data_IF_089401931450
#
_entry.id   IF_089401931450
#
_cell.length_a   1.000
_cell.length_b   1.000
_cell.length_c   1.000
_cell.angle_alpha   90.00
_cell.angle_beta   90.00
_cell.angle_gamma   90.00
#
_symmetry.space_group_name_H-M   'P 1'
#
loop_
_entity.id
_entity.type
_entity.pdbx_description
1 polymer ?
#
# COMPACT_ATOMS: atom_id res chain seq x y z
N UNK A 1 20.69 17.44 1.54
CA UNK A 1 20.70 16.53 -0.16
C UNK A 1 19.99 15.24 0.91
N UNK A 2 19.18 14.57 -0.14
CA UNK A 2 19.01 13.17 0.00
C UNK A 2 20.03 12.01 0.13
N UNK A 3 20.41 11.39 1.14
CA UNK A 3 21.54 10.42 1.25
C UNK A 3 21.41 9.05 0.41
N UNK A 4 20.25 9.05 -0.16
CA UNK A 4 19.45 7.89 -1.02
C UNK A 4 18.31 8.21 -1.12
N UNK A 5 17.72 6.91 -2.61
CA UNK A 5 16.49 6.35 -2.92
C UNK A 5 16.14 5.06 -2.67
N UNK A 6 14.86 4.79 -2.26
CA UNK A 6 14.76 3.66 -2.07
C UNK A 6 13.65 3.26 -2.98
N UNK A 7 13.46 2.10 -4.14
CA UNK A 7 12.82 2.07 -4.72
C UNK A 7 11.72 0.90 -4.15
N UNK A 8 10.95 0.30 -3.95
CA UNK A 8 9.83 -1.46 -3.57
C UNK A 8 9.02 -1.22 -4.48
N UNK A 9 8.94 -2.37 -5.48
CA UNK A 9 7.98 -2.74 -5.87
C UNK A 9 7.17 -4.12 -4.40
N UNK A 10 6.34 -3.68 -4.73
CA UNK A 10 5.00 -4.07 -3.28
C UNK A 10 4.09 -4.82 -3.35
N UNK A 11 4.14 -5.63 -2.81
CA UNK A 11 3.00 -7.34 -3.00
C UNK A 11 2.29 -7.62 -1.16
N UNK A 12 0.53 -6.95 -1.97
CA UNK A 12 -0.24 -7.62 -1.09
C UNK A 12 -0.68 -8.74 -0.98
N UNK A 13 0.31 -9.87 -1.64
CA UNK A 13 0.01 -11.36 -1.68
C UNK A 13 -0.41 -12.05 -0.15
N UNK A 14 -0.94 -13.26 -0.05
CA UNK A 14 -0.93 -13.65 1.12
C UNK A 14 0.26 -14.20 1.79
N UNK A 15 0.70 -14.62 2.71
CA UNK A 15 1.35 -15.59 3.56
C UNK A 15 2.77 -14.41 3.95
N UNK A 16 3.93 -15.31 4.68
CA UNK A 16 5.29 -14.70 4.86
C UNK A 16 5.82 -14.32 3.95
N UNK A 17 6.08 -14.52 2.86
CA UNK A 17 7.32 -14.13 1.99
C UNK A 17 6.83 -13.88 0.64
N UNK A 18 7.02 -13.07 0.33
CA UNK A 18 6.40 -12.20 -1.33
C UNK A 18 7.23 -11.91 -2.43
N UNK A 19 6.89 -13.12 -2.86
CA UNK A 19 8.01 -13.20 -4.48
C UNK A 19 7.70 -12.11 -5.63
N UNK A 20 6.96 -11.28 -5.42
CA UNK A 20 6.42 -10.03 -6.11
C UNK A 20 7.02 -8.74 -5.35
N UNK A 21 7.74 -9.07 -3.74
CA UNK A 21 8.39 -7.70 -3.15
C UNK A 21 9.85 -7.49 -3.92
N UNK A 22 10.20 -6.55 -4.39
CA UNK A 22 11.57 -6.26 -5.04
C UNK A 22 12.42 -4.84 -4.23
N UNK A 23 13.62 -4.55 -3.79
CA UNK A 23 13.97 -3.39 -3.35
C UNK A 23 14.89 -3.10 -3.95
N UNK A 24 15.09 -1.64 -4.10
CA UNK A 24 16.69 -0.95 -5.02
C UNK A 24 16.71 -0.22 -4.04
N UNK A 25 18.02 0.17 -4.27
CA UNK A 25 18.50 1.50 -3.60
C UNK A 25 19.26 2.25 -4.35
N UNK A 26 19.31 3.23 -4.63
CA UNK A 26 20.53 4.70 -5.73
C UNK A 26 20.85 5.34 -4.58
N UNK A 27 22.25 5.57 -4.73
CA UNK A 27 22.84 6.80 -3.71
C UNK A 27 22.87 7.83 -5.07
N UNK A 28 23.43 8.43 -4.28
CA UNK A 28 23.58 9.84 -4.87
C UNK A 28 25.18 9.83 -6.13
N UNK A 29 25.56 10.48 -7.21
CA UNK A 29 25.96 9.94 -8.10
C UNK A 29 25.37 9.32 -9.41
N UNK A 30 26.15 8.65 -9.99
CA UNK A 30 25.33 8.27 -11.47
C UNK A 30 25.89 6.32 -11.60
N UNK A 31 25.84 6.11 -10.47
CA UNK A 31 26.13 4.32 -10.05
C UNK A 31 24.58 4.02 -10.79
N UNK A 32 24.53 2.38 -10.88
CA UNK A 32 23.36 1.97 -11.19
C UNK A 32 22.80 1.91 -9.89
N UNK A 33 21.28 1.65 -9.52
CA UNK A 33 20.96 1.23 -8.22
C UNK A 33 21.08 -0.24 -8.13
N UNK A 34 21.10 -0.40 -6.77
CA UNK A 34 21.61 -1.74 -6.07
C UNK A 34 20.50 -2.69 -5.89
N UNK A 35 20.43 -3.86 -6.34
CA UNK A 35 19.33 -4.70 -5.03
C UNK A 35 19.33 -5.14 -4.39
N UNK A 36 18.80 -4.56 -3.18
CA UNK A 36 19.13 -5.21 -1.50
C UNK A 36 17.95 -6.71 -1.90
N UNK A 37 19.02 -7.66 -1.25
CA UNK A 37 18.77 -8.77 -1.14
C UNK A 37 17.97 -9.33 0.51
N UNK A 38 16.53 -9.75 0.54
CA UNK A 38 16.21 -10.21 2.09
C UNK A 38 17.40 -10.98 2.78
N UNK A 39 17.60 -10.29 4.11
CA UNK A 39 18.85 -11.25 4.93
C UNK A 39 18.70 -12.93 4.76
N UNK A 40 17.94 -13.02 5.52
CA UNK A 40 17.80 -14.90 5.60
C UNK A 40 16.78 -15.34 4.79
N UNK A 41 16.24 -14.77 3.68
CA UNK A 41 15.20 -15.46 2.51
C UNK A 41 15.57 -15.55 1.27
N UNK A 42 14.71 -16.37 0.43
CA UNK A 42 14.87 -16.14 -1.49
C UNK A 42 13.99 -14.86 -1.43
N UNK A 43 13.13 -14.14 -0.92
CA UNK A 43 12.07 -13.36 -1.33
C UNK A 43 11.73 -12.68 0.14
N UNK A 44 11.44 -11.19 0.30
CA UNK A 44 10.99 -10.51 1.08
C UNK A 44 9.55 -10.69 1.84
N UNK A 45 9.96 -10.35 3.11
CA UNK A 45 8.71 -10.32 4.22
C UNK A 45 8.28 -9.12 3.82
N UNK A 46 7.23 -9.07 4.15
CA UNK A 46 6.62 -6.94 4.57
C UNK A 46 7.04 -6.27 5.78
N UNK A 47 6.80 -7.69 7.01
CA UNK A 47 7.68 -7.19 8.05
C UNK A 47 9.48 -6.86 8.33
N UNK A 48 10.37 -8.13 7.23
CA UNK A 48 11.36 -7.59 7.13
C UNK A 48 11.47 -6.26 6.58
N UNK A 49 11.28 -5.83 5.08
CA UNK A 49 11.12 -5.06 4.55
C UNK A 49 10.70 -3.06 5.46
N UNK A 50 9.90 -3.46 6.77
CA UNK A 50 9.83 -2.39 7.10
C UNK A 50 10.88 -2.65 8.22
N UNK A 51 11.29 -3.64 8.80
CA UNK A 51 12.56 -3.89 9.97
C UNK A 51 13.48 -2.79 8.97
N UNK A 52 14.33 -3.25 7.82
CA UNK A 52 15.36 -3.15 6.95
C UNK A 52 14.33 -1.28 7.07
N UNK A 53 13.86 -1.35 6.47
CA UNK A 53 13.62 0.34 6.52
C UNK A 53 13.84 1.23 7.77
N UNK A 54 13.62 0.68 8.92
CA UNK A 54 14.04 1.41 10.35
C UNK A 54 15.32 1.12 10.60
N UNK A 55 15.68 0.07 10.45
CA UNK A 55 17.52 -0.07 10.26
C UNK A 55 18.47 0.83 9.39
N UNK A 56 17.81 1.56 8.14
CA UNK A 56 18.26 2.43 7.51
C UNK A 56 18.03 3.60 7.44
N UNK A 57 16.71 3.89 8.37
CA UNK A 57 16.54 5.38 8.91
C UNK A 57 17.39 5.67 9.89
N UNK A 58 17.41 4.72 11.48
CA UNK A 58 18.48 4.99 12.34
C UNK A 58 19.73 4.85 11.70
N UNK A 59 20.35 4.18 11.41
CA UNK A 59 21.74 4.24 10.14
C UNK A 59 21.69 5.39 9.74
N UNK A 60 21.09 6.51 8.78
CA UNK A 60 20.74 7.53 7.98
C UNK A 60 22.12 9.08 8.81
N UNK A 61 22.64 9.34 8.85
CA UNK A 61 23.52 10.79 9.00
C UNK A 61 22.62 11.66 9.33
N UNK A 62 22.35 12.44 10.03
CA UNK A 62 22.19 13.79 10.29
C UNK A 62 21.84 14.63 9.17
N UNK A 63 20.72 14.98 8.56
CA UNK A 63 20.52 15.94 7.42
C UNK A 63 21.11 15.03 6.06
N UNK A 64 20.63 13.57 6.12
CA UNK A 64 21.04 12.98 5.57
C UNK A 64 19.76 12.25 4.60
N UNK A 65 18.74 11.87 4.31
CA UNK A 65 17.91 11.43 4.68
C UNK A 65 17.39 10.61 3.38
N UNK A 66 16.97 9.53 3.84
CA UNK A 66 16.60 8.32 2.40
C UNK A 66 15.04 9.12 2.09
N UNK A 67 14.80 8.88 0.61
CA UNK A 67 13.91 8.81 0.16
C UNK A 67 13.22 8.10 -0.41
N UNK A 68 11.96 6.83 0.30
CA UNK A 68 11.55 5.56 -0.11
C UNK A 68 10.32 6.11 -0.84
N UNK A 69 10.10 5.31 -2.13
CA UNK A 69 9.08 4.93 -3.14
C UNK A 69 8.73 3.44 -2.81
N UNK A 70 7.40 3.60 -2.24
CA UNK A 70 6.94 1.96 -2.58
C UNK A 70 5.74 2.00 -3.22
N UNK A 71 5.57 1.30 -4.26
CA UNK A 71 4.43 1.16 -5.05
C UNK A 71 3.04 0.61 -4.70
N UNK A 72 2.54 1.31 -4.16
CA UNK A 72 1.06 1.19 -3.37
C UNK A 72 0.18 2.17 -3.41
N UNK A 73 -1.14 2.19 -3.03
CA UNK A 73 -1.88 3.30 -2.85
C UNK A 73 -1.72 4.27 -1.29
N UNK A 74 -1.19 4.70 -1.32
CA UNK A 74 -1.16 5.60 0.02
C UNK A 74 -2.76 6.39 0.91
N UNK A 75 -3.48 6.37 0.26
CA UNK A 75 -4.89 6.02 0.49
C UNK A 75 -6.13 6.06 -0.52
N UNK A 76 -7.18 5.97 -0.07
CA UNK A 76 -8.18 6.03 -0.79
C UNK A 76 -8.72 7.32 -1.69
N UNK A 77 -9.76 6.88 -2.67
CA UNK A 77 -10.40 8.47 -3.10
C UNK A 77 -11.35 8.78 -2.15
N UNK A 78 -10.59 10.19 -2.15
CA UNK A 78 -11.89 11.32 -1.35
C UNK A 78 -12.16 12.53 -1.79
N UNK A 79 -11.46 13.17 -2.36
CA UNK A 79 -11.91 14.52 -3.28
C UNK A 79 -12.94 14.19 -3.96
N UNK A 80 -13.38 13.15 -4.56
CA UNK A 80 -14.55 13.08 -5.51
C UNK A 80 -15.75 12.89 -4.27
N UNK A 81 -15.76 12.48 -3.18
CA UNK A 81 -16.89 12.38 -2.15
C UNK A 81 -17.22 12.94 -0.96
N UNK A 82 -15.52 13.61 -0.40
CA UNK A 82 -15.29 14.61 0.22
C UNK A 82 -15.11 13.17 1.76
N UNK A 83 -14.88 12.06 1.41
CA UNK A 83 -15.27 11.10 1.98
C UNK A 83 -14.28 9.92 1.94
N UNK A 84 -13.37 9.02 2.68
CA UNK A 84 -13.02 7.49 1.76
C UNK A 84 -14.07 6.79 1.56
N UNK A 85 -15.10 6.84 2.76
CA UNK A 85 -16.02 5.68 2.72
C UNK A 85 -17.70 6.52 2.75
N UNK A 86 -17.84 7.07 1.35
CA UNK A 86 -19.40 7.46 1.66
C UNK A 86 -20.47 6.90 2.19
N UNK A 87 -21.07 7.77 3.38
CA UNK A 87 -22.39 7.38 4.28
C UNK A 87 -21.72 6.24 5.49
N UNK A 88 -20.70 6.36 5.54
CA UNK A 88 -19.91 5.63 6.79
C UNK A 88 -20.12 6.92 7.80
N UNK A 89 -20.45 7.22 8.61
CA UNK A 89 -20.55 7.62 9.82
C UNK A 89 -19.28 8.28 10.79
N UNK A 90 -18.67 7.30 11.08
CA UNK A 90 -16.91 6.76 11.68
C UNK A 90 -16.25 7.12 10.34
N UNK A 91 -16.52 7.71 9.11
CA UNK A 91 -15.22 7.29 8.09
C UNK A 91 -14.14 8.55 9.14
N UNK A 92 -13.08 7.48 8.34
CA UNK A 92 -11.71 8.61 8.65
C UNK A 92 -11.85 10.13 7.69
N UNK A 93 -11.31 10.99 8.81
CA UNK A 93 -11.35 11.96 7.92
C UNK A 93 -10.12 12.74 7.07
N UNK A 94 -8.76 11.60 7.18
CA UNK A 94 -7.49 12.39 6.77
C UNK A 94 -6.68 10.79 6.82
N UNK A 95 -5.47 10.77 5.86
CA UNK A 95 -4.67 10.19 5.42
C UNK A 95 -4.41 9.20 7.22
N UNK A 96 -3.45 9.71 7.70
CA UNK A 96 -3.88 8.95 9.12
C UNK A 96 -4.21 8.16 9.90
N UNK A 97 -5.54 8.79 9.79
CA UNK A 97 -6.93 8.20 10.81
C UNK A 97 -7.48 7.02 9.64
N UNK A 98 -6.79 7.28 8.55
CA UNK A 98 -7.15 5.64 7.08
C UNK A 98 -6.41 4.91 7.42
N UNK A 99 -4.83 5.09 8.07
CA UNK A 99 -4.21 4.00 8.26
C UNK A 99 -4.36 3.62 9.40
N UNK A 100 -4.59 4.17 10.55
CA UNK A 100 -4.92 3.84 11.81
C UNK A 100 -6.22 2.77 11.53
N UNK A 101 -7.69 3.07 11.14
CA UNK A 101 -8.57 2.20 10.53
C UNK A 101 -8.01 0.57 9.87
N UNK A 102 -7.14 0.67 9.12
CA UNK A 102 -6.68 -0.06 8.21
C UNK A 102 -5.73 -1.26 9.09
N UNK A 103 -5.40 -0.77 10.13
CA UNK A 103 -4.47 -1.25 11.09
C UNK A 103 -5.67 -1.97 12.24
N UNK A 104 -6.40 -1.43 12.47
CA UNK A 104 -7.63 -2.00 13.63
C UNK A 104 -7.81 -2.80 13.51
N UNK A 105 -8.85 -2.54 12.04
CA UNK A 105 -9.55 -4.03 11.34
C UNK A 105 -8.48 -5.16 10.83
N UNK A 106 -7.61 -4.41 10.46
CA UNK A 106 -6.26 -5.60 10.01
C UNK A 106 -5.53 -6.25 11.19
N UNK A 107 -5.71 -6.03 12.47
CA UNK A 107 -4.68 -6.30 13.48
C UNK A 107 -4.66 -8.11 13.91
N UNK A 108 -5.53 -8.39 13.60
CA UNK A 108 -5.34 -9.81 13.83
C UNK A 108 -4.67 -10.40 12.44
N UNK A 109 -4.57 -9.88 11.36
CA UNK A 109 -3.74 -10.69 9.94
C UNK A 109 -2.38 -11.12 10.47
N UNK A 110 -1.32 -11.51 10.23
CA UNK A 110 -0.16 -12.04 10.28
C UNK A 110 0.65 -11.56 9.04
N UNK A 111 1.54 -10.91 9.25
CA UNK A 111 2.49 -10.14 8.69
C UNK A 111 2.20 -9.27 7.26
N UNK A 112 1.70 -8.32 8.21
CA UNK A 112 1.07 -7.12 7.38
C UNK A 112 0.04 -7.69 5.96
N UNK A 113 -0.78 -8.24 6.39
CA UNK A 113 -1.69 -8.67 5.54
C UNK A 113 -2.73 -7.85 5.80
N UNK A 114 -3.60 -7.15 4.86
CA UNK A 114 -4.58 -5.93 4.67
C UNK A 114 -6.34 -6.78 4.34
N UNK A 115 -5.89 -8.17 4.19
CA UNK A 115 -6.94 -8.79 3.46
C UNK A 115 -8.60 -8.66 4.77
N UNK A 116 -8.15 -8.46 5.98
CA UNK A 116 -9.54 -8.76 6.84
C UNK A 116 -10.59 -7.23 6.83
N UNK A 117 -9.82 -6.10 5.94
CA UNK A 117 -10.21 -5.45 5.60
C UNK A 117 -11.94 -5.74 5.08
N UNK A 118 -11.39 -6.70 4.09
CA UNK A 118 -12.28 -6.84 3.06
C UNK A 118 -13.80 -8.27 3.73
N UNK A 119 -13.94 -8.34 4.87
CA UNK A 119 -14.59 -8.78 5.96
C UNK A 119 -14.98 -7.90 7.06
N UNK A 120 -14.44 -6.54 7.45
CA UNK A 120 -14.47 -5.94 8.37
C UNK A 120 -16.27 -5.09 8.23
N UNK A 121 -16.88 -5.67 9.64
CA UNK A 121 -17.95 -4.66 10.05
C UNK A 121 -18.30 -3.29 9.15
N UNK A 122 -19.46 -3.18 8.35
CA UNK A 122 -19.84 -2.06 7.84
C UNK A 122 -18.71 -1.29 6.72
N UNK A 123 -17.78 -1.97 6.67
CA UNK A 123 -16.48 -1.89 5.10
C UNK A 123 -16.49 -2.48 3.92
N UNK A 124 -16.92 -3.94 4.50
CA UNK A 124 -17.20 -4.87 3.33
C UNK A 124 -17.85 -4.51 2.64
N UNK A 125 -18.78 -3.98 2.04
CA UNK A 125 -19.89 -3.41 1.28
C UNK A 125 -18.84 -2.21 -0.03
N UNK A 126 -18.08 -1.84 0.63
CA UNK A 126 -17.19 -0.89 -0.33
C UNK A 126 -16.11 -1.42 -0.94
N UNK A 127 -15.81 -3.17 -0.93
CA UNK A 127 -14.99 -3.56 -1.33
C UNK A 127 -15.47 -4.73 -2.61
N UNK A 128 -14.77 -4.65 -3.46
CA UNK A 128 -15.15 -5.86 -4.92
C UNK A 128 -14.38 -7.01 -3.96
N UNK A 129 -14.85 -7.58 -3.17
CA UNK A 129 -13.76 -8.57 -2.84
C UNK A 129 -14.07 -10.30 -3.22
N UNK A 130 -13.06 -11.30 -2.82
CA UNK A 130 -13.56 -12.66 -2.83
C UNK A 130 -14.38 -13.10 -1.59
N UNK A 131 -14.58 -12.15 -0.77
CA UNK A 131 -15.40 -12.57 0.03
C UNK A 131 -17.08 -12.00 0.45
N UNK A 132 -16.91 -10.75 -0.99
CA UNK A 132 -18.09 -10.01 -1.06
C UNK A 132 -17.94 -9.85 -2.51
N UNK A 133 -18.57 -10.33 -3.23
CA UNK A 133 -18.79 -10.00 -5.19
C UNK A 133 -19.96 -8.92 -4.89
N UNK A 134 -21.17 -8.87 -4.04
CA UNK A 134 -22.06 -8.37 -4.41
C UNK A 134 -21.37 -6.49 -3.90
N UNK A 135 -20.80 -6.35 -2.70
CA UNK A 135 -20.20 -5.20 -2.64
C UNK A 135 -21.19 -3.99 -2.92
N UNK A 136 -22.07 -4.04 -1.92
CA UNK A 136 -23.92 -2.98 -2.33
C UNK A 136 -22.73 -1.38 -2.50
N UNK A 137 -21.84 -1.07 -1.75
CA UNK A 137 -21.58 -0.21 -1.98
C UNK A 137 -20.16 0.50 -2.52
N UNK A 138 -19.81 -0.85 -3.35
CA UNK A 138 -18.45 -0.37 -4.38
C UNK A 138 -18.50 0.57 -5.41
N UNK A 139 -17.88 1.34 -5.52
CA UNK A 139 -17.90 2.11 -6.56
C UNK A 139 -16.40 2.31 -7.03
N UNK A 140 -16.24 2.43 -8.89
CA UNK A 140 -14.86 2.47 -8.86
C UNK A 140 -14.38 4.24 -9.13
N UNK A 141 -14.55 4.52 -7.61
CA UNK A 141 -13.63 5.58 -7.23
C UNK A 141 -12.18 5.78 -7.85
N UNK A 142 -11.73 6.99 -8.21
CA UNK A 142 -10.10 7.42 -8.69
C UNK A 142 -9.99 8.54 -7.75
N UNK A 143 -8.37 8.65 -7.36
CA UNK A 143 -7.59 9.80 -7.15
C UNK A 143 -7.11 10.37 -7.75
N UNK A 144 -6.96 11.50 -7.78
CA UNK A 144 -6.93 12.52 -9.01
C UNK A 144 -5.81 12.16 -9.37
N UNK A 145 -4.52 11.53 -9.01
CA UNK A 145 -3.51 10.89 -9.94
C UNK A 145 -3.51 9.91 -10.92
N UNK A 146 -4.89 9.10 -10.52
CA UNK A 146 -5.33 8.10 -11.23
C UNK A 146 -6.04 8.79 -12.43
N UNK A 147 -6.83 9.63 -11.98
CA UNK A 147 -7.65 10.47 -12.91
C UNK A 147 -6.91 11.02 -13.85
N UNK A 148 -5.49 11.45 -13.77
CA UNK A 148 -5.16 12.40 -15.10
C UNK A 148 -4.07 10.88 -15.75
N UNK A 149 -3.67 9.57 -14.97
CA UNK A 149 -2.84 8.72 -15.58
C UNK A 149 -4.21 8.36 -16.67
N UNK A 150 -5.52 8.01 -16.30
CA UNK A 150 -6.70 8.16 -17.62
C UNK A 150 -6.64 8.73 -18.57
N UNK A 151 -6.39 10.24 -18.07
CA UNK A 151 -6.16 10.99 -19.54
C UNK A 151 -5.39 10.78 -19.92
N UNK A 152 -4.23 10.01 -20.03
CA UNK A 152 -2.99 10.33 -20.52
C UNK A 152 -2.63 8.54 -20.96
N UNK A 153 -4.00 7.90 -21.14
CA UNK A 153 -4.38 6.55 -22.00
C UNK A 153 -4.45 5.81 -20.81
N UNK A 154 -4.19 5.45 -19.94
CA UNK A 154 -3.41 4.40 -18.58
C UNK A 154 -5.31 4.07 -18.26
N UNK A 155 -4.70 2.67 -17.77
CA UNK A 155 -6.13 1.96 -16.98
C UNK A 155 -6.19 1.80 -15.47
N UNK A 156 -5.63 2.84 -14.81
CA UNK A 156 -5.40 2.59 -13.35
C UNK A 156 -6.43 1.83 -12.72
N UNK A 157 -6.69 0.63 -11.91
CA UNK A 157 -7.89 0.16 -11.32
C UNK A 157 -7.76 0.60 -9.73
N UNK A 158 -9.13 0.33 -9.44
CA UNK A 158 -9.37 1.36 -8.09
C UNK A 158 -8.57 0.60 -6.58
N UNK A 159 -8.20 1.47 -5.48
CA UNK A 159 -8.29 1.09 -4.56
C UNK A 159 -8.74 -0.16 -3.67
N UNK A 160 -10.05 -0.07 -4.21
CA UNK A 160 -11.82 -0.63 -3.98
C UNK A 160 -11.80 -2.18 -4.64
N UNK A 161 -10.85 -2.41 -5.72
CA UNK A 161 -10.82 -3.56 -5.93
C UNK A 161 -9.68 -4.58 -5.67
N UNK A 162 -10.36 -5.90 -5.07
CA UNK A 162 -9.37 -6.86 -4.40
C UNK A 162 -9.82 -7.99 -5.00
N UNK A 163 -10.29 -8.44 -6.61
CA UNK A 163 -10.23 -9.39 -6.76
C UNK A 163 -9.75 -9.32 -8.28
N UNK A 164 -8.94 -10.50 -8.86
CA UNK A 164 -8.67 -10.55 -10.14
C UNK A 164 -6.95 -9.67 -10.55
N UNK A 165 -6.59 -9.65 -11.74
CA UNK A 165 -5.14 -9.64 -11.77
C UNK A 165 -4.31 -8.39 -11.39
N UNK A 166 -5.44 -7.21 -11.58
CA UNK A 166 -5.29 -6.02 -11.06
C UNK A 166 -5.95 -5.55 -9.51
N UNK A 167 -5.71 -6.54 -8.41
CA UNK A 167 -5.89 -6.51 -7.67
C UNK A 167 -5.42 -5.38 -6.44
N UNK A 168 -5.45 -4.22 -6.64
CA UNK A 168 -4.91 -2.80 -6.15
C UNK A 168 -5.11 -2.93 -4.14
N UNK A 169 -6.49 -3.07 -4.41
CA UNK A 169 -7.23 -3.14 -2.81
C UNK A 169 -6.19 -3.77 -2.30
N UNK A 170 -5.62 -5.24 -2.28
CA UNK A 170 -5.14 -5.78 -0.81
C UNK A 170 -3.48 -5.61 -1.07
N UNK A 171 -2.67 -4.77 -1.70
CA UNK A 171 -1.29 -4.43 -1.68
C UNK A 171 -1.41 -2.88 -1.24
N UNK A 172 -2.78 -2.24 -1.04
CA UNK A 172 -2.68 -1.00 -0.77
C UNK A 172 -3.37 -0.95 0.57
N UNK A 173 -4.12 -1.66 1.16
CA UNK A 173 -3.85 -2.06 2.62
C UNK A 173 -3.01 -3.07 3.06
N UNK A 174 -2.05 -3.76 2.89
CA UNK A 174 -0.75 -4.17 3.46
C UNK A 174 0.21 -3.23 3.59
N UNK A 175 0.00 -2.07 2.62
CA UNK A 175 1.44 -1.31 2.66
C UNK A 175 0.65 -0.08 3.36
N UNK A 176 -0.67 0.08 4.11
CA UNK A 176 -0.97 1.08 5.09
C UNK A 176 -1.16 0.11 6.20
N UNK A 177 -0.51 -1.00 6.64
CA UNK A 177 0.21 -1.88 7.93
C UNK A 177 1.29 -1.59 8.18
#
# INVERSE_FOLDING_TARGET
>A
MFGGFVGIDWSGARGPRQPGIQVARARPGRAAPQTILPPDARHWGRDAVHDWLLAEAEASAAGSPLLVGIDFAFAHPFIDEDAYYPGLADAPRDPAALWARIETESAGDPHLYGGAMFAAPQLADYYLSPRNHGAPLYRSRRRQTELAARDSARAPSPTFKAIGADNVATGSMAGMR
#
